data_IF_804704567909
#
_entry.id   IF_804704567909
#
_cell.length_a   1.000
_cell.length_b   1.000
_cell.length_c   1.000
_cell.angle_alpha   90.00
_cell.angle_beta   90.00
_cell.angle_gamma   90.00
#
_symmetry.space_group_name_H-M   'P 1'
#
loop_
_entity.id
_entity.type
_entity.pdbx_description
1 polymer ?
#
# COMPACT_ATOMS: atom_id res chain seq x y z
N UNK A 1 -22.41 -3.42 -5.01
CA UNK A 1 -21.03 -4.15 -5.22
C UNK A 1 -20.18 -3.13 -5.37
N UNK A 2 -19.03 -2.01 -4.50
CA UNK A 2 -18.14 -1.27 -4.86
C UNK A 2 -16.99 -2.16 -5.47
N UNK A 3 -16.47 -1.76 -6.92
CA UNK A 3 -15.98 -2.15 -7.38
C UNK A 3 -14.01 -2.65 -6.85
N UNK A 4 -13.80 -1.48 -6.00
CA UNK A 4 -12.82 -1.43 -5.11
C UNK A 4 -12.88 -2.59 -3.91
N UNK A 5 -13.76 -3.69 -3.31
CA UNK A 5 -13.66 -4.09 -2.61
C UNK A 5 -13.03 -5.90 -3.45
N UNK A 6 -13.08 -5.94 -4.53
CA UNK A 6 -12.67 -7.25 -5.31
C UNK A 6 -11.01 -7.05 -5.44
N UNK A 7 -10.44 -5.77 -5.49
CA UNK A 7 -9.17 -5.43 -5.68
C UNK A 7 -8.25 -5.51 -4.85
N UNK A 8 -8.39 -5.16 -3.42
CA UNK A 8 -7.84 -5.45 -2.00
C UNK A 8 -7.52 -6.75 -1.77
N UNK A 9 -8.54 -7.54 -2.01
CA UNK A 9 -8.10 -9.19 -2.03
C UNK A 9 -7.35 -9.74 -2.84
N UNK A 10 -6.59 -9.34 -3.91
CA UNK A 10 -5.58 -9.41 -4.90
C UNK A 10 -4.35 -8.97 -4.15
N UNK A 11 -3.90 -8.23 -3.07
CA UNK A 11 -2.65 -7.90 -2.60
C UNK A 11 -2.64 -8.49 -1.61
N UNK A 12 -0.45 -8.45 -1.39
CA UNK A 12 -0.52 -9.07 -0.21
C UNK A 12 -0.16 -8.78 0.88
N UNK A 13 -0.26 -9.05 1.99
CA UNK A 13 -0.55 -8.45 3.38
C UNK A 13 0.98 -7.31 3.62
N UNK A 14 2.33 -7.36 2.60
CA UNK A 14 2.79 -6.13 3.26
C UNK A 14 2.07 -4.77 2.60
N UNK A 15 1.18 -5.14 1.41
CA UNK A 15 0.32 -4.23 0.57
C UNK A 15 -0.73 -3.05 0.95
N UNK A 16 -1.11 -4.61 1.94
CA UNK A 16 -2.77 -4.16 2.90
C UNK A 16 -2.48 -3.09 3.96
N UNK A 17 -0.89 -3.51 4.61
CA UNK A 17 -0.69 -2.40 5.86
C UNK A 17 -0.25 -1.33 5.04
N UNK A 18 0.40 -1.30 3.53
CA UNK A 18 0.63 0.18 3.20
C UNK A 18 -0.66 0.70 2.44
N UNK A 19 -1.34 0.21 2.39
CA UNK A 19 -2.84 0.88 2.19
C UNK A 19 -3.53 1.55 3.48
N UNK A 20 -3.05 0.53 4.58
CA UNK A 20 -3.84 1.20 5.61
C UNK A 20 -3.14 2.09 6.18
N UNK A 21 -2.31 2.24 6.36
CA UNK A 21 -0.79 3.17 6.60
C UNK A 21 -0.75 4.80 5.88
N UNK A 22 -1.15 4.50 4.68
CA UNK A 22 -1.11 5.52 3.93
C UNK A 22 -2.69 6.36 4.08
N UNK A 23 -3.74 5.54 4.22
CA UNK A 23 -5.35 6.10 4.82
C UNK A 23 -4.99 6.95 6.47
N UNK A 24 -3.97 6.04 7.50
CA UNK A 24 -3.52 6.59 8.11
C UNK A 24 -2.85 8.33 8.21
N UNK A 25 -2.19 8.76 7.27
CA UNK A 25 -1.55 9.89 6.71
C UNK A 25 0.12 9.44 7.36
N UNK A 26 0.28 7.94 6.90
CA UNK A 26 1.91 7.95 7.89
C UNK A 26 2.79 7.97 6.45
N UNK A 27 4.27 8.28 6.53
CA UNK A 27 5.10 8.69 5.78
C UNK A 27 5.68 7.49 5.01
N UNK A 28 6.23 7.42 4.05
CA UNK A 28 7.42 6.08 3.28
C UNK A 28 7.89 5.58 4.29
N UNK A 29 8.80 6.49 5.24
CA UNK A 29 9.73 6.27 5.77
C UNK A 29 8.65 5.15 7.70
N UNK A 30 7.71 5.95 8.09
CA UNK A 30 6.85 5.00 8.89
C UNK A 30 6.60 3.36 8.23
N UNK A 31 6.31 3.74 6.90
CA UNK A 31 5.84 2.35 6.29
C UNK A 31 6.98 1.30 6.12
N UNK A 32 8.23 1.79 5.96
CA UNK A 32 9.26 1.34 5.43
C UNK A 32 9.51 0.40 7.49
N UNK A 33 10.08 1.27 7.86
CA UNK A 33 10.58 1.14 9.55
C UNK A 33 9.32 0.00 9.91
N UNK A 34 7.62 -0.01 9.46
CA UNK A 34 7.01 -1.01 9.93
C UNK A 34 6.97 -2.11 9.52
N UNK A 35 6.87 -1.90 8.45
CA UNK A 35 7.21 -3.38 7.62
C UNK A 35 8.59 -4.06 7.35
N UNK A 36 9.82 -3.49 7.87
CA UNK A 36 10.82 -3.73 8.53
C UNK A 36 11.87 -3.97 6.44
N UNK A 37 11.21 -3.31 5.33
CA UNK A 37 11.98 -3.28 3.96
C UNK A 37 12.07 -1.78 3.96
N UNK A 38 12.97 -1.86 2.74
CA UNK A 38 13.70 -0.40 2.02
C UNK A 38 12.17 0.84 1.94
N UNK A 39 12.37 1.62 1.53
CA UNK A 39 12.02 2.76 1.40
C UNK A 39 11.99 3.14 -0.10
N UNK A 40 12.73 2.30 -1.07
CA UNK A 40 12.60 2.04 -2.16
C UNK A 40 11.73 0.68 -2.35
N UNK A 41 11.46 0.34 -1.66
CA UNK A 41 10.84 -1.32 -2.06
C UNK A 41 9.02 -0.90 -1.57
N UNK A 42 9.04 0.20 -0.14
CA UNK A 42 7.76 0.75 -0.07
C UNK A 42 7.37 1.86 -1.32
N UNK A 43 8.13 2.09 -2.13
CA UNK A 43 7.26 3.33 -3.36
C UNK A 43 7.15 2.42 -4.91
N UNK A 44 8.03 1.54 -4.57
CA UNK A 44 7.46 0.28 -5.67
C UNK A 44 6.19 -0.51 -5.79
N UNK A 45 5.82 -0.87 -4.23
CA UNK A 45 4.43 -0.85 -3.87
C UNK A 45 3.21 -0.14 -4.14
N UNK A 46 3.75 1.34 -4.24
CA UNK A 46 2.81 2.50 -4.18
C UNK A 46 2.62 2.55 -5.64
N UNK A 47 3.84 2.59 -6.10
CA UNK A 47 3.23 2.63 -7.75
C UNK A 47 2.37 1.80 -8.41
N UNK A 48 2.87 0.43 -7.66
CA UNK A 48 1.75 -0.68 -8.34
C UNK A 48 0.13 -0.48 -7.85
N UNK A 49 0.24 0.14 -6.79
CA UNK A 49 -1.31 0.01 -6.25
C UNK A 49 -1.92 1.45 -6.71
N UNK A 50 -1.25 2.30 -7.13
CA UNK A 50 -1.54 3.21 -8.01
C UNK A 50 -2.28 3.29 -8.99
N UNK A 51 -1.66 2.57 -9.75
CA UNK A 51 -1.67 2.07 -10.83
C UNK A 51 -2.78 0.82 -11.04
N UNK A 52 -3.45 0.12 -9.71
CA UNK A 52 -4.10 -0.56 -9.81
C UNK A 52 -5.74 0.35 -9.63
N UNK A 53 -5.45 1.87 -9.09
CA UNK A 53 -6.19 2.81 -8.62
C UNK A 53 -7.00 2.58 -7.29
N UNK A 54 -6.12 1.69 -6.39
CA UNK A 54 -6.28 1.40 -4.75
C UNK A 54 -5.90 2.29 -4.35
N UNK A 55 -4.91 2.87 -4.46
CA UNK A 55 -4.60 4.71 -3.91
C UNK A 55 -4.36 5.57 -4.44
N UNK A 56 -4.84 6.96 -4.35
CA UNK A 56 -4.77 7.81 -5.33
C UNK A 56 -3.68 8.65 -4.27
#
# INVERSE_FOLDING_TARGET
MNNNDIEEDLLNDSEKIIVEMIRHDCDVKDIADKLNISVHTVKSHISKLERMNIID
#
